data_IF_702100231933
#
_entry.id   IF_702100231933
#
_cell.length_a   1.000
_cell.length_b   1.000
_cell.length_c   1.000
_cell.angle_alpha   90.00
_cell.angle_beta   90.00
_cell.angle_gamma   90.00
#
_symmetry.space_group_name_H-M   'P 1'
#
loop_
_entity.id
_entity.type
_entity.pdbx_description
1 polymer ?
#
# COMPACT_ATOMS: atom_id res chain seq x y z
N UNK A 1 -9.63 17.42 0.92
CA UNK A 1 -10.21 17.51 -0.18
C UNK A 1 -10.77 15.96 -0.60
N UNK A 2 -12.39 15.43 -0.78
CA UNK A 2 -12.57 14.21 -1.18
C UNK A 2 -12.43 14.34 -2.70
N UNK A 3 -11.89 13.35 -3.68
CA UNK A 3 -12.05 13.26 -4.96
C UNK A 3 -11.78 11.38 -5.24
N UNK A 4 -12.39 11.08 -6.04
CA UNK A 4 -11.73 9.65 -6.48
C UNK A 4 -10.63 9.69 -6.92
N UNK A 5 -10.27 8.41 -6.70
CA UNK A 5 -8.85 7.81 -7.03
C UNK A 5 -8.06 8.68 -8.69
N UNK A 6 -7.21 9.02 -8.42
CA UNK A 6 -6.52 9.43 -10.35
C UNK A 6 -5.67 7.99 -10.23
N UNK A 7 -6.02 7.84 -11.75
CA UNK A 7 -5.67 6.62 -12.97
C UNK A 7 -4.16 6.19 -12.38
N UNK A 8 -3.43 7.02 -12.36
CA UNK A 8 -1.66 6.55 -11.87
C UNK A 8 -1.94 5.67 -10.36
N UNK A 9 -2.71 6.34 -9.81
CA UNK A 9 -2.80 5.95 -7.95
C UNK A 9 -3.68 4.56 -7.74
N UNK A 10 -5.08 4.83 -8.76
CA UNK A 10 -5.55 3.59 -8.93
C UNK A 10 -4.89 2.21 -9.60
N UNK A 11 -3.65 2.48 -10.98
CA UNK A 11 -2.76 1.52 -11.21
C UNK A 11 -1.94 1.37 -10.22
N UNK A 12 -1.04 1.63 -9.03
CA UNK A 12 -0.42 1.25 -8.61
C UNK A 12 -0.53 0.52 -7.00
N UNK A 13 -1.86 1.13 -6.98
CA UNK A 13 -2.59 0.38 -5.99
C UNK A 13 -3.50 -1.26 -6.07
N UNK A 14 -3.54 -0.85 -7.67
CA UNK A 14 -4.40 -2.22 -8.08
C UNK A 14 -3.06 -3.63 -8.18
N UNK A 15 -1.73 -2.66 -8.59
CA UNK A 15 -0.35 -3.88 -9.14
C UNK A 15 -0.31 -4.17 -7.48
N UNK A 16 -0.11 -3.41 -6.37
CA UNK A 16 -0.14 -3.89 -4.90
C UNK A 16 -0.73 -4.82 -4.29
N UNK A 17 -1.93 -4.67 -4.90
CA UNK A 17 -3.54 -5.80 -4.32
C UNK A 17 -2.79 -6.66 -5.30
N UNK A 18 -2.54 -7.09 -6.37
CA UNK A 18 -1.84 -7.79 -7.03
C UNK A 18 -0.99 -8.63 -6.63
N UNK A 19 0.16 -8.36 -6.15
CA UNK A 19 1.28 -8.77 -5.23
C UNK A 19 0.92 -9.33 -4.27
N UNK A 20 -0.14 -8.55 -3.34
CA UNK A 20 -0.77 -9.29 -2.35
C UNK A 20 -2.08 -10.50 -2.22
N UNK A 21 -2.10 -10.70 -3.65
CA UNK A 21 -3.14 -11.81 -4.24
C UNK A 21 -3.32 -12.72 -3.25
N UNK A 22 -2.09 -13.42 -2.83
CA UNK A 22 -2.03 -14.92 -2.40
C UNK A 22 -2.00 -14.97 -0.90
N UNK A 23 -2.63 -13.48 -0.02
CA UNK A 23 -2.41 -13.83 0.90
C UNK A 23 -3.80 -13.57 1.39
N UNK A 24 -4.25 -12.85 0.95
CA UNK A 24 -5.70 -12.03 1.38
C UNK A 24 -7.23 -12.60 0.07
N UNK A 25 -6.44 -13.20 -0.45
CA UNK A 25 -8.01 -14.11 -1.60
C UNK A 25 -9.01 -13.36 -1.99
N UNK A 26 -10.11 -13.87 -0.96
CA UNK A 26 -11.35 -13.65 -1.01
C UNK A 26 -11.99 -11.48 -0.93
N UNK A 27 -10.77 -11.29 0.10
CA UNK A 27 -10.57 -9.58 0.13
C UNK A 27 -10.26 -9.10 -0.83
N UNK A 28 -8.96 -9.56 -1.21
CA UNK A 28 -8.54 -8.44 -2.63
C UNK A 28 -9.92 -8.58 -3.88
N UNK A 29 -10.80 -9.18 -4.59
CA UNK A 29 -11.49 -8.74 -5.38
C UNK A 29 -12.72 -7.95 -4.85
N UNK A 30 -12.74 -7.65 -3.70
CA UNK A 30 -13.66 -7.08 -2.59
C UNK A 30 -13.18 -5.65 -2.56
N UNK A 31 -11.66 -5.70 -2.45
CA UNK A 31 -10.65 -4.08 -2.09
C UNK A 31 -10.44 -3.78 -3.55
N UNK A 32 -10.90 -4.56 -4.48
CA UNK A 32 -10.60 -4.11 -6.47
C UNK A 32 -12.32 -3.26 -6.39
N UNK A 33 -13.14 -4.17 -5.97
CA UNK A 33 -14.64 -3.34 -6.06
C UNK A 33 -14.66 -2.23 -5.22
N UNK A 34 -14.43 -1.61 -3.91
CA UNK A 34 -14.16 -0.86 -3.61
C UNK A 34 -13.14 0.34 -4.37
N UNK A 35 -12.12 0.07 -4.68
CA UNK A 35 -11.34 1.15 -4.47
C UNK A 35 -11.87 2.02 -6.49
N UNK A 36 -12.73 1.11 -6.81
CA UNK A 36 -14.02 1.53 -8.12
C UNK A 36 -14.59 3.00 -7.93
N UNK A 37 -15.16 2.63 -6.40
CA UNK A 37 -16.19 3.81 -6.13
C UNK A 37 -15.94 4.66 -5.42
N UNK A 38 -14.40 4.99 -4.17
CA UNK A 38 -14.55 5.53 -3.03
C UNK A 38 -13.72 6.47 -3.27
N UNK A 39 -14.52 7.54 -2.16
CA UNK A 39 -13.00 8.82 -2.80
C UNK A 39 -11.82 8.36 -1.48
N UNK A 40 -11.14 9.29 -1.61
CA UNK A 40 -9.94 9.52 -1.47
C UNK A 40 -9.86 10.92 -0.96
N UNK A 41 -9.19 11.13 0.45
CA UNK A 41 -8.36 12.83 0.24
C UNK A 41 -6.95 12.21 0.78
N UNK A 42 -5.91 13.39 0.20
CA UNK A 42 -4.69 13.48 0.40
C UNK A 42 -4.43 13.78 2.02
N UNK A 43 -3.87 13.13 2.87
CA UNK A 43 -3.29 13.84 4.03
C UNK A 43 -1.80 14.00 4.15
N UNK A 44 -1.44 15.62 4.47
CA UNK A 44 -0.29 15.94 3.80
C UNK A 44 0.88 15.45 4.59
N UNK A 45 2.31 15.17 4.37
CA UNK A 45 3.21 14.26 5.15
C UNK A 45 3.72 13.13 6.32
N UNK A 46 3.39 12.09 5.65
CA UNK A 46 4.19 11.36 4.33
C UNK A 46 2.89 11.95 2.92
N UNK A 47 2.87 11.31 1.92
CA UNK A 47 1.88 11.34 0.90
C UNK A 47 1.28 9.71 1.13
N UNK A 48 0.13 10.17 1.80
CA UNK A 48 -1.10 9.01 2.25
C UNK A 48 -2.60 9.91 1.43
N UNK A 49 -3.11 8.61 0.87
CA UNK A 49 -4.40 8.58 0.26
C UNK A 49 -5.46 7.78 1.12
N UNK A 50 -5.29 8.75 2.24
CA UNK A 50 -7.06 8.00 3.51
C UNK A 50 -7.98 7.54 2.25
N UNK A 51 -8.69 6.51 2.21
CA UNK A 51 -9.94 6.17 1.41
C UNK A 51 -10.82 6.51 2.91
N UNK A 52 -11.88 7.34 2.19
CA UNK A 52 -13.00 7.74 3.13
C UNK A 52 -14.15 6.46 3.08
N UNK A 53 -14.61 6.11 4.49
CA UNK A 53 -15.67 4.84 5.00
C UNK A 53 -16.55 5.34 5.90
N UNK A 54 -17.45 5.30 6.18
CA UNK A 54 -18.49 5.38 7.13
C UNK A 54 -18.79 4.30 8.34
N UNK A 55 -18.27 3.37 8.13
CA UNK A 55 -18.25 2.12 8.97
C UNK A 55 -17.37 1.55 9.90
N UNK A 56 -16.59 2.42 10.40
CA UNK A 56 -15.77 1.69 11.16
C UNK A 56 -15.76 1.46 12.40
N UNK A 57 -15.33 0.01 13.53
CA UNK A 57 -15.61 -0.43 14.29
C UNK A 57 -14.88 0.39 15.15
N UNK A 58 -14.89 0.68 16.43
CA UNK A 58 -14.31 1.24 17.92
C UNK A 58 -13.55 -0.04 18.46
N UNK A 59 -12.10 0.32 18.28
CA UNK A 59 -11.01 -0.44 18.51
C UNK A 59 -10.78 -1.45 17.58
N UNK A 60 -11.83 -1.22 16.41
CA UNK A 60 -11.56 -2.43 15.09
C UNK A 60 -9.54 -2.41 14.85
N UNK A 61 -9.49 -3.60 14.64
CA UNK A 61 -8.16 -3.79 14.29
C UNK A 61 -7.58 -2.68 13.02
N UNK A 62 -6.26 -2.18 12.82
CA UNK A 62 -5.39 -1.61 11.60
C UNK A 62 -4.37 -2.32 11.47
N UNK A 63 -4.42 -2.84 9.99
CA UNK A 63 -3.02 -3.55 9.68
C UNK A 63 -2.38 -3.48 8.45
N UNK A 64 -0.95 -3.36 8.03
CA UNK A 64 -0.76 -3.31 6.82
C UNK A 64 -0.83 -4.19 6.00
N UNK A 65 -0.94 -4.49 4.68
CA UNK A 65 -1.13 -5.66 3.62
C UNK A 65 0.58 -6.34 3.54
N UNK A 66 0.80 -7.77 3.88
CA UNK A 66 2.10 -8.44 4.19
C UNK A 66 2.97 -7.87 3.03
N UNK A 67 2.55 -7.63 1.97
CA UNK A 67 3.82 -7.13 0.77
C UNK A 67 4.28 -5.60 0.63
N UNK A 68 5.13 -5.12 0.91
CA UNK A 68 4.81 -3.84 0.21
C UNK A 68 5.92 -4.04 -0.72
N UNK A 69 6.06 -2.53 -1.60
CA UNK A 69 6.61 -2.13 -3.10
C UNK A 69 7.87 -0.87 -2.35
N UNK A 70 8.99 -1.26 -3.31
CA UNK A 70 9.84 0.14 -2.96
C UNK A 70 10.26 0.48 -4.20
N UNK A 71 10.17 1.16 -4.37
CA UNK A 71 10.25 2.41 -5.63
C UNK A 71 12.40 3.25 -5.22
N UNK A 72 12.32 3.83 -6.83
CA UNK A 72 13.33 4.67 -6.31
C UNK A 72 12.79 6.65 -6.61
N UNK A 73 12.90 7.41 -5.77
CA UNK A 73 12.83 9.14 -6.27
C UNK A 73 14.13 9.51 -6.02
N UNK A 74 14.34 9.67 -7.26
CA UNK A 74 15.76 10.82 -7.28
C UNK A 74 17.17 9.92 -6.80
N UNK A 75 16.80 8.42 -6.33
CA UNK A 75 17.71 7.62 -5.83
C UNK A 75 17.59 7.36 -4.14
N UNK A 76 16.76 8.15 -3.71
CA UNK A 76 16.39 7.66 -2.70
C UNK A 76 15.39 6.53 -2.85
N UNK A 77 15.18 5.94 -2.00
CA UNK A 77 14.21 4.75 -1.46
C UNK A 77 12.42 5.44 -1.16
N UNK A 78 11.66 4.81 -1.37
CA UNK A 78 10.28 5.13 -1.38
C UNK A 78 9.46 4.12 -0.80
N UNK A 79 9.40 4.01 0.49
CA UNK A 79 7.80 3.00 0.45
C UNK A 79 6.63 3.14 0.27
N UNK A 80 6.43 1.80 -0.44
CA UNK A 80 4.89 2.15 -1.17
C UNK A 80 4.24 1.35 -0.08
N UNK A 81 3.25 1.32 0.54
CA UNK A 81 2.08 -0.06 1.08
C UNK A 81 0.42 0.39 1.59
N UNK A 82 0.07 -0.12 1.90
CA UNK A 82 -1.80 -0.28 2.03
C UNK A 82 -1.87 -0.68 3.23
N UNK A 83 -2.99 -0.02 4.18
CA UNK A 83 -3.68 -0.59 5.59
C UNK A 83 -4.61 -0.79 4.98
N UNK A 84 -5.59 -1.41 5.76
CA UNK A 84 -6.75 -2.19 6.08
C UNK A 84 -7.75 -2.11 7.60
N UNK A 85 -8.65 -1.72 7.65
CA UNK A 85 -9.37 -1.55 8.74
C UNK A 85 -10.48 -2.64 8.89
N UNK A 86 -10.59 -2.91 10.26
CA UNK A 86 -11.94 -3.67 10.76
C UNK A 86 -13.25 -3.03 10.75
N UNK A 87 -14.13 -3.68 9.73
CA UNK A 87 -15.49 -2.92 10.00
C UNK A 87 -16.30 -3.30 10.27
N UNK A 88 -17.95 -3.87 10.63
CA UNK A 88 -18.72 -4.38 10.05
C UNK A 88 -19.04 -5.71 9.56
N UNK A 89 -18.33 -5.12 8.00
CA UNK A 89 -18.82 -6.02 6.58
C UNK A 89 -17.24 -6.54 6.64
N UNK A 90 -16.25 -6.65 7.67
CA UNK A 90 -15.04 -7.07 7.29
C UNK A 90 -13.77 -6.28 7.46
N UNK A 91 -12.79 -6.57 6.73
CA UNK A 91 -11.50 -5.71 6.74
C UNK A 91 -11.58 -4.82 4.93
N UNK A 92 -11.76 -4.09 4.95
CA UNK A 92 -11.76 -2.98 3.72
C UNK A 92 -10.36 -2.01 4.05
N UNK A 93 -9.73 -1.35 2.84
CA UNK A 93 -8.78 -0.55 2.26
C UNK A 93 -8.82 0.70 3.47
N UNK A 94 -8.00 1.02 4.26
CA UNK A 94 -8.43 2.40 4.69
C UNK A 94 -7.15 3.26 3.79
N UNK A 95 -6.53 3.17 3.20
CA UNK A 95 -5.10 3.77 2.85
C UNK A 95 -3.63 3.77 2.16
N UNK A 96 -3.55 4.31 0.74
CA UNK A 96 -2.53 4.37 0.62
C UNK A 96 -1.66 4.86 0.61
N UNK A 97 -0.27 4.96 0.94
CA UNK A 97 0.88 5.34 1.59
C UNK A 97 2.26 5.18 1.05
N UNK A 98 2.78 6.43 0.73
CA UNK A 98 3.84 6.57 -0.10
C UNK A 98 5.07 7.33 0.72
N UNK A 99 5.85 6.69 1.31
CA UNK A 99 6.87 7.54 2.29
C UNK A 99 8.35 7.39 1.59
N UNK A 100 8.86 8.45 0.98
CA UNK A 100 10.04 9.30 0.75
C UNK A 100 11.31 8.98 2.06
N UNK A 101 11.71 7.94 1.99
CA UNK A 101 12.40 7.55 2.87
C UNK A 101 13.18 8.86 4.13
N UNK A 102 13.90 9.53 3.08
CA UNK A 102 14.16 11.24 3.15
C UNK A 102 13.45 12.31 4.57
N UNK A 103 12.18 11.93 4.00
CA UNK A 103 11.42 12.71 4.86
C UNK A 103 10.85 14.05 3.66
N UNK A 104 11.03 14.02 2.67
CA UNK A 104 11.19 14.95 1.63
C UNK A 104 9.64 14.63 1.02
N UNK A 105 9.08 15.71 0.35
CA UNK A 105 8.11 15.44 -0.88
C UNK A 105 8.68 14.18 -1.89
N UNK A 106 7.60 13.71 -2.48
CA UNK A 106 7.41 12.98 -3.72
C UNK A 106 8.27 13.87 -4.87
N UNK A 107 9.12 14.08 -5.30
CA UNK A 107 9.25 14.30 -6.93
C UNK A 107 8.49 13.86 -8.05
N UNK A 108 8.95 12.22 -8.22
CA UNK A 108 8.43 11.38 -9.04
C UNK A 108 7.33 10.12 -8.29
N UNK A 109 5.89 10.36 -8.69
CA UNK A 109 5.23 9.21 -8.72
C UNK A 109 5.27 8.26 -9.30
N UNK A 110 5.84 6.74 -8.05
CA UNK A 110 5.87 5.56 -8.73
C UNK A 110 5.07 4.82 -9.70
N UNK A 111 5.89 4.12 -10.51
CA UNK A 111 4.97 3.36 -11.58
C UNK A 111 5.04 2.15 -11.30
N UNK A 112 3.67 1.28 -11.39
CA UNK A 112 3.56 0.10 -10.97
C UNK A 112 4.42 -0.83 -11.83
N UNK A 113 5.04 -2.13 -11.60
CA UNK A 113 5.44 -3.08 -12.52
C UNK A 113 6.93 -3.54 -12.08
N UNK A 114 7.64 -4.34 -13.09
CA UNK A 114 9.05 -4.74 -12.52
C UNK A 114 9.72 -3.86 -11.86
N UNK A 115 9.72 -2.30 -12.23
CA UNK A 115 10.58 -1.33 -11.66
C UNK A 115 10.42 -1.18 -10.28
N UNK A 116 9.58 -1.55 -9.57
CA UNK A 116 9.69 -2.11 -8.30
C UNK A 116 9.80 -3.29 -7.31
N UNK A 117 10.94 -2.91 -6.59
CA UNK A 117 10.94 -4.49 -5.60
C UNK A 117 10.00 -4.72 -4.37
N UNK A 118 9.40 -6.12 -4.89
CA UNK A 118 8.56 -6.45 -3.83
C UNK A 118 9.13 -7.21 -2.34
N UNK A 119 8.41 -6.76 -1.65
CA UNK A 119 8.95 -7.41 -0.59
C UNK A 119 8.26 -7.88 0.58
N UNK A 120 8.29 -8.62 1.52
CA UNK A 120 7.53 -9.61 2.35
C UNK A 120 8.43 -9.91 3.36
N UNK A 121 7.81 -9.90 4.53
CA UNK A 121 8.88 -9.67 6.23
C UNK A 121 9.95 -9.26 6.38
N UNK A 122 10.56 -8.19 5.44
CA UNK A 122 11.75 -7.15 5.43
C UNK A 122 12.82 -8.00 4.33
N UNK A 123 12.49 -8.89 3.57
CA UNK A 123 13.04 -9.82 2.53
C UNK A 123 12.71 -9.29 1.01
N UNK A 124 13.24 -9.27 0.15
CA UNK A 124 13.07 -9.40 -1.10
C UNK A 124 12.54 -10.58 -1.52
N UNK A 125 11.04 -10.70 -2.32
CA UNK A 125 10.78 -11.91 -2.81
C UNK A 125 10.45 -11.59 -4.61
N UNK A 126 10.71 -10.42 -4.96
CA UNK A 126 10.35 -10.52 -6.55
C UNK A 126 10.75 -8.94 -7.11
N UNK A 127 10.40 -8.75 -8.32
CA UNK A 127 10.65 -7.35 -9.00
C UNK A 127 11.83 -7.16 -9.30
N UNK A 128 12.30 -6.04 -8.90
CA UNK A 128 13.58 -5.00 -9.37
C UNK A 128 14.76 -5.70 -7.86
N UNK A 129 15.93 -5.62 -7.95
CA UNK A 129 16.79 -5.61 -7.17
C UNK A 129 17.30 -4.19 -6.51
N UNK A 130 16.67 -3.55 -5.66
CA UNK A 130 17.45 -2.39 -5.40
C UNK A 130 17.91 -2.82 -3.48
N UNK A 131 18.42 -3.68 -3.50
CA UNK A 131 19.09 -4.04 -1.90
C UNK A 131 20.25 -3.08 -1.78
N UNK A 132 20.70 -2.44 -2.91
CA UNK A 132 22.15 -1.48 -2.68
C UNK A 132 21.86 -0.13 -1.96
N UNK A 133 20.15 -0.24 -2.42
CA UNK A 133 19.63 1.33 -1.51
C UNK A 133 18.67 1.03 0.00
N UNK A 134 17.78 -0.48 -0.46
CA UNK A 134 17.32 -0.24 0.72
C UNK A 134 17.48 -1.72 1.36
N UNK A 135 18.03 -1.98 2.47
CA UNK A 135 18.65 -3.02 2.95
C UNK A 135 17.85 -3.82 3.39
N UNK A 136 17.75 -5.47 3.28
CA UNK A 136 17.01 -6.53 3.94
C UNK A 136 16.70 -6.28 4.84
N UNK A 137 15.81 -6.66 6.03
CA UNK A 137 15.47 -7.12 7.64
C UNK A 137 15.10 -8.27 7.93
N UNK A 138 15.25 -8.98 9.19
CA UNK A 138 14.60 -10.06 9.66
C UNK A 138 13.46 -9.47 10.39
N UNK A 139 12.28 -9.26 9.80
CA UNK A 139 10.91 -8.91 10.65
C UNK A 139 10.10 -10.33 10.40
N UNK A 140 9.21 -10.23 11.47
CA UNK A 140 8.15 -11.52 11.57
C UNK A 140 7.09 -11.63 10.33
N UNK A 141 7.02 -12.67 10.00
CA UNK A 141 6.01 -12.80 8.84
C UNK A 141 4.34 -11.87 9.33
N UNK A 142 4.19 -11.24 8.24
CA UNK A 142 2.67 -10.52 8.39
C UNK A 142 1.60 -11.59 8.79
N UNK A 143 1.18 -10.95 9.71
CA UNK A 143 -0.12 -11.79 10.39
C UNK A 143 -1.11 -11.86 9.36
N UNK A 144 -1.86 -13.05 8.46
CA UNK A 144 -2.81 -13.19 7.82
C UNK A 144 -4.12 -12.91 8.50
N UNK A 145 -5.17 -12.15 7.79
CA UNK A 145 -6.08 -11.37 8.09
C UNK A 145 -7.47 -12.68 8.56
N UNK A 146 -8.05 -13.01 9.39
CA UNK A 146 -8.75 -13.75 9.92
C UNK A 146 -10.25 -14.08 9.17
#
# INVERSE_FOLDING_TARGET
MERPFESHELRLLQFLLSVNESFYEDYVPRWRAQIETCTVHEVNVPYCLAISHEDRLPGGGYTPLARVLIALDEGVPVLIYAYVIETRSGYVLHSLDIDRLDGEALVKYPEPGDGLMIMEAGKRIGGADLRHVFKESDLPPSRKLP
#
